data_IF_945826363987
#
_entry.id   IF_945826363987
#
_cell.length_a   1.000
_cell.length_b   1.000
_cell.length_c   1.000
_cell.angle_alpha   90.00
_cell.angle_beta   90.00
_cell.angle_gamma   90.00
#
_symmetry.space_group_name_H-M   'P 1'
#
loop_
_entity.id
_entity.type
_entity.pdbx_description
1 polymer ?
#
# COMPACT_ATOMS: atom_id res chain seq x y z
N UNK A 1 12.37 -9.73 20.36
CA UNK A 1 13.01 -8.86 18.95
C UNK A 1 11.50 -8.99 18.45
N UNK A 2 10.21 -9.82 18.37
CA UNK A 2 9.30 -10.15 17.61
C UNK A 2 8.11 -9.29 17.90
N UNK A 3 7.47 -8.70 19.02
CA UNK A 3 6.86 -7.59 18.87
C UNK A 3 6.99 -6.67 18.17
N UNK A 4 8.29 -6.17 18.42
CA UNK A 4 8.89 -4.65 17.28
C UNK A 4 8.31 -5.10 15.97
N UNK A 5 8.54 -6.06 15.31
CA UNK A 5 8.39 -6.61 14.17
C UNK A 5 7.12 -6.33 13.91
N UNK A 6 6.08 -7.02 14.26
CA UNK A 6 4.74 -7.05 14.29
C UNK A 6 4.01 -5.62 14.51
N UNK A 7 5.05 -4.90 15.34
CA UNK A 7 4.41 -3.66 15.67
C UNK A 7 4.33 -2.67 14.73
N UNK A 8 5.89 -2.72 13.83
CA UNK A 8 6.03 -1.74 12.55
C UNK A 8 4.98 -2.32 11.24
N UNK A 9 5.63 -3.52 10.81
CA UNK A 9 4.59 -4.35 9.96
C UNK A 9 2.97 -3.99 10.07
N UNK A 10 1.90 -3.80 10.97
CA UNK A 10 0.79 -3.53 11.41
C UNK A 10 0.68 -1.77 10.60
N UNK A 11 1.28 -1.09 11.30
CA UNK A 11 1.17 0.59 10.30
C UNK A 11 1.60 0.75 8.84
N UNK A 12 2.43 -0.23 8.64
CA UNK A 12 3.19 -0.26 7.45
C UNK A 12 1.77 -1.24 6.16
N UNK A 13 1.28 -1.73 6.78
CA UNK A 13 0.08 -2.71 6.08
C UNK A 13 -0.84 -1.77 6.03
N UNK A 14 -1.67 -0.78 6.86
CA UNK A 14 -2.40 -0.05 7.05
C UNK A 14 -2.36 1.21 5.79
N UNK A 15 -1.07 1.41 6.50
CA UNK A 15 -0.53 2.67 5.87
C UNK A 15 -1.03 2.34 3.75
N UNK A 16 0.06 0.86 3.54
CA UNK A 16 -0.09 0.64 2.30
C UNK A 16 -1.85 0.63 1.58
N UNK A 17 -2.83 -0.16 2.83
CA UNK A 17 -4.28 -0.14 2.29
C UNK A 17 -4.95 1.17 2.23
N UNK A 18 -4.06 1.98 3.38
CA UNK A 18 -5.01 3.82 3.09
C UNK A 18 -4.51 3.99 1.75
N UNK A 19 -3.58 4.18 1.34
CA UNK A 19 -2.82 4.28 -0.26
C UNK A 19 -3.27 4.28 -1.12
N UNK A 20 -3.71 2.61 -0.89
CA UNK A 20 -4.32 2.03 -2.18
C UNK A 20 -6.08 2.58 -2.41
N UNK A 21 -6.75 2.41 -0.89
CA UNK A 21 -8.27 3.04 -0.98
C UNK A 21 -7.99 4.46 -1.63
N UNK A 22 -7.55 4.96 -0.88
CA UNK A 22 -7.27 7.03 -1.60
C UNK A 22 -7.32 6.57 -3.13
N UNK A 23 -6.16 6.12 -3.71
CA UNK A 23 -5.51 6.00 -5.42
C UNK A 23 -6.79 5.36 -6.01
N UNK A 24 -7.23 4.24 -5.20
CA UNK A 24 -9.08 4.16 -6.37
C UNK A 24 -10.09 4.90 -5.99
N UNK A 25 -10.12 5.77 -4.84
CA UNK A 25 -11.08 6.81 -4.68
C UNK A 25 -10.46 8.04 -6.04
N UNK A 26 -9.36 8.40 -6.10
CA UNK A 26 -8.94 9.11 -7.40
C UNK A 26 -9.15 8.91 -8.86
N UNK A 27 -9.13 7.05 -8.78
CA UNK A 27 -9.60 6.81 -10.14
C UNK A 27 -11.01 7.55 -10.41
N UNK A 28 -11.89 7.52 -9.15
CA UNK A 28 -13.53 7.61 -9.14
C UNK A 28 -13.17 9.53 -9.43
N UNK A 29 -12.23 10.00 -9.34
CA UNK A 29 -12.56 11.73 -9.33
C UNK A 29 -11.74 12.14 -10.44
N UNK A 30 -12.46 12.73 -11.06
CA UNK A 30 -12.17 13.38 -12.80
C UNK A 30 -10.51 13.55 -13.03
N UNK A 31 -9.94 13.00 -13.35
CA UNK A 31 -8.13 13.68 -13.29
C UNK A 31 -7.93 14.47 -14.69
N UNK A 32 -8.93 14.90 -15.16
CA UNK A 32 -9.26 15.80 -16.47
C UNK A 32 -8.81 17.86 -15.34
N UNK A 33 -9.16 17.28 -14.22
CA UNK A 33 -9.03 18.97 -13.82
C UNK A 33 -7.68 19.14 -13.08
N UNK A 34 -6.91 17.86 -13.29
CA UNK A 34 -5.49 18.25 -12.65
C UNK A 34 -4.15 18.45 -13.29
N UNK A 35 -3.32 19.30 -13.45
CA UNK A 35 -2.29 19.81 -14.35
C UNK A 35 -1.38 18.44 -14.88
N UNK A 36 -0.99 18.02 -16.25
CA UNK A 36 -0.71 17.00 -16.84
C UNK A 36 0.97 16.58 -16.07
N UNK A 37 1.31 17.47 -15.39
CA UNK A 37 2.61 17.24 -14.25
C UNK A 37 2.31 15.90 -12.99
N UNK A 38 0.95 16.17 -12.54
CA UNK A 38 0.46 15.92 -11.52
C UNK A 38 -0.33 14.17 -11.89
N UNK A 39 -1.09 14.37 -12.99
CA UNK A 39 -1.48 13.14 -13.60
C UNK A 39 -0.94 12.01 -13.82
N UNK A 40 0.13 12.38 -14.40
CA UNK A 40 1.06 11.54 -14.39
C UNK A 40 1.61 10.76 -13.49
N UNK A 41 1.94 11.83 -12.31
CA UNK A 41 2.62 10.96 -11.22
C UNK A 41 1.41 10.32 -10.56
N UNK A 42 0.26 10.69 -10.79
CA UNK A 42 -0.89 9.92 -10.27
C UNK A 42 -1.37 8.52 -10.99
N UNK A 43 -1.26 8.36 -12.43
CA UNK A 43 -1.47 7.31 -13.51
C UNK A 43 -0.28 6.41 -12.72
N UNK A 44 0.84 7.16 -12.68
CA UNK A 44 2.12 5.72 -12.33
C UNK A 44 1.98 5.51 -10.60
N UNK A 45 1.92 6.02 -9.83
CA UNK A 45 1.15 5.55 -8.47
C UNK A 45 0.02 5.01 -8.53
N UNK A 46 -0.99 5.05 -9.10
CA UNK A 46 -2.43 4.24 -9.56
C UNK A 46 -1.66 2.67 -10.19
N UNK A 47 -0.97 2.63 -11.35
CA UNK A 47 0.05 1.58 -11.78
C UNK A 47 0.49 0.51 -10.93
N UNK A 48 1.49 1.34 -9.80
CA UNK A 48 2.28 0.44 -9.14
C UNK A 48 1.68 0.58 -7.90
N UNK A 49 0.45 1.37 -6.95
CA UNK A 49 0.38 1.15 -5.64
C UNK A 49 -0.53 -0.40 -5.30
N UNK A 50 -1.11 -1.18 -6.07
CA UNK A 50 -0.99 -2.54 -6.37
C UNK A 50 -0.36 -3.71 -5.95
N UNK A 51 1.33 -3.48 -6.74
CA UNK A 51 2.06 -3.98 -6.57
C UNK A 51 2.66 -4.15 -4.97
N UNK A 52 2.71 -2.67 -4.62
CA UNK A 52 3.24 -2.11 -3.50
C UNK A 52 2.49 -2.77 -2.34
N UNK A 53 1.18 -2.96 -2.23
CA UNK A 53 -0.30 -2.91 -1.53
C UNK A 53 0.77 -4.78 -1.19
N UNK A 54 0.57 -5.80 -2.10
CA UNK A 54 0.78 -7.08 -2.73
C UNK A 54 1.88 -7.31 -2.04
N UNK A 55 3.39 -6.58 -2.03
CA UNK A 55 4.70 -7.03 -1.30
C UNK A 55 4.36 -6.85 0.11
N UNK A 56 3.94 -5.50 0.48
CA UNK A 56 3.48 -5.61 2.15
C UNK A 56 2.77 -6.13 2.61
N UNK A 57 1.83 -6.94 2.09
CA UNK A 57 0.56 -7.98 2.66
C UNK A 57 1.44 -9.27 2.76
N UNK A 58 2.49 -9.97 1.80
CA UNK A 58 3.27 -11.00 1.66
C UNK A 58 4.24 -11.07 2.38
N UNK A 59 4.76 -9.73 2.84
CA UNK A 59 5.86 -9.34 4.17
C UNK A 59 5.07 -9.48 5.81
N UNK A 60 4.00 -8.83 5.72
CA UNK A 60 2.98 -9.31 6.77
C UNK A 60 2.46 -10.65 6.64
N UNK A 61 2.12 -11.62 5.95
CA UNK A 61 1.93 -12.69 5.76
C UNK A 61 2.61 -13.90 6.68
N UNK A 62 4.23 -13.40 6.16
CA UNK A 62 5.37 -14.13 6.02
C UNK A 62 5.87 -14.25 7.71
N UNK A 63 5.70 -12.91 8.07
CA UNK A 63 5.97 -12.43 9.54
C UNK A 63 5.38 -12.86 10.49
N UNK A 64 4.06 -13.34 10.31
CA UNK A 64 2.61 -13.88 11.45
C UNK A 64 3.12 -15.07 10.92
N UNK A 65 3.59 -16.11 9.25
CA UNK A 65 3.67 -17.89 9.78
C UNK A 65 4.95 -17.66 10.44
N UNK A 66 5.98 -16.71 10.27
CA UNK A 66 6.95 -17.09 11.61
C UNK A 66 6.69 -16.93 12.84
N UNK A 67 5.44 -16.33 13.07
CA UNK A 67 5.79 -16.24 14.64
C UNK A 67 4.39 -17.25 14.81
N UNK A 68 3.92 -18.02 14.36
CA UNK A 68 3.10 -19.24 14.55
C UNK A 68 3.91 -20.64 14.45
N UNK A 69 5.34 -20.59 13.85
CA UNK A 69 6.23 -21.71 13.86
C UNK A 69 7.14 -21.65 14.84
N UNK A 70 7.69 -20.23 15.51
CA UNK A 70 8.30 -20.19 16.47
C UNK A 70 8.01 -20.27 18.23
#
# INVERSE_FOLDING_TARGET
>A
MTELVVALLTPAVLASATMWCSLRVIVVVDLDFLPAGCRRRIEWWQAHAGYLYLACVVLAIVAIAHQITS
#
